data_IF_693034509157
#
_entry.id   IF_693034509157
#
_cell.length_a   1.000
_cell.length_b   1.000
_cell.length_c   1.000
_cell.angle_alpha   90.00
_cell.angle_beta   90.00
_cell.angle_gamma   90.00
#
_symmetry.space_group_name_H-M   'P 1'
#
loop_
_entity.id
_entity.type
_entity.pdbx_description
1 polymer ?
#
# COMPACT_ATOMS: atom_id res chain seq x y z
N UNK A 1 -9.77 0.03 14.67
CA UNK A 1 -8.92 0.78 15.20
C UNK A 1 -9.27 1.04 16.43
N UNK A 2 -8.27 0.92 17.30
CA UNK A 2 -8.43 1.74 18.20
C UNK A 2 -8.88 3.45 18.48
N UNK A 3 -9.88 3.42 19.56
CA UNK A 3 -10.61 4.72 19.64
C UNK A 3 -9.81 5.47 19.45
N UNK A 4 -8.65 5.30 20.31
CA UNK A 4 -7.53 6.15 20.69
C UNK A 4 -6.57 7.11 18.88
N UNK A 5 -6.42 6.43 18.19
CA UNK A 5 -5.98 6.81 16.88
C UNK A 5 -6.94 7.62 15.93
N UNK A 6 -8.08 7.85 16.04
CA UNK A 6 -8.74 8.19 14.97
C UNK A 6 -9.34 10.20 15.94
N UNK A 7 -9.38 10.67 14.80
CA UNK A 7 -9.93 11.91 15.25
C UNK A 7 -10.86 12.12 16.41
N UNK A 8 -11.07 12.61 17.27
CA UNK A 8 -12.46 12.67 18.57
C UNK A 8 -13.67 13.50 17.73
N UNK A 9 -14.65 12.54 17.08
CA UNK A 9 -15.93 12.29 16.62
C UNK A 9 -16.66 13.10 17.61
N UNK A 10 -17.00 14.23 17.88
CA UNK A 10 -17.90 14.88 18.84
C UNK A 10 -18.28 16.46 18.72
N UNK A 11 -20.00 15.67 18.86
CA UNK A 11 -20.18 17.64 18.33
C UNK A 11 -19.65 19.07 18.75
N UNK A 12 -19.50 18.65 20.20
CA UNK A 12 -19.30 19.80 20.55
C UNK A 12 -17.48 20.11 20.22
N UNK A 13 -17.19 19.88 19.23
CA UNK A 13 -15.75 20.05 18.62
C UNK A 13 -15.78 21.12 16.91
N UNK A 14 -15.50 22.08 17.18
CA UNK A 14 -15.68 22.98 16.26
C UNK A 14 -14.54 22.56 14.90
N UNK A 15 -15.10 22.72 13.86
CA UNK A 15 -14.61 21.87 12.65
C UNK A 15 -14.43 23.37 11.69
N UNK A 16 -12.95 23.52 11.16
CA UNK A 16 -13.13 23.95 9.74
C UNK A 16 -13.69 23.57 8.28
N UNK A 17 -14.31 24.38 7.06
CA UNK A 17 -14.42 23.41 6.08
C UNK A 17 -13.79 22.61 5.51
N UNK A 18 -12.72 22.57 5.79
CA UNK A 18 -11.69 21.70 5.29
C UNK A 18 -11.79 20.53 5.98
N UNK A 19 -12.22 20.25 7.20
CA UNK A 19 -12.28 19.17 7.92
C UNK A 19 -12.01 18.98 9.64
N UNK A 20 -10.45 20.08 9.13
CA UNK A 20 -9.79 20.43 10.75
C UNK A 20 -10.23 20.35 11.88
N UNK A 21 -10.02 20.16 12.95
CA UNK A 21 -10.84 20.47 14.41
C UNK A 21 -9.87 21.02 15.29
N UNK A 22 -10.68 22.14 16.08
CA UNK A 22 -9.77 22.86 17.25
C UNK A 22 -9.42 21.82 17.95
N UNK A 23 -8.01 22.00 18.32
CA UNK A 23 -7.18 21.24 19.11
C UNK A 23 -7.84 21.60 20.86
N UNK A 24 -8.32 22.48 20.86
CA UNK A 24 -8.36 23.13 22.00
C UNK A 24 -9.86 22.40 22.61
N UNK A 25 -10.93 21.87 21.60
CA UNK A 25 -11.83 21.44 21.83
C UNK A 25 -11.81 19.96 21.38
N UNK A 26 -11.03 19.65 21.26
CA UNK A 26 -10.47 18.17 21.03
C UNK A 26 -9.51 17.81 22.16
N UNK A 27 -8.73 18.57 22.91
CA UNK A 27 -8.19 18.15 24.40
C UNK A 27 -9.17 18.26 25.27
N UNK A 28 -10.61 19.29 25.24
CA UNK A 28 -11.27 19.12 26.12
C UNK A 28 -12.30 18.16 26.22
N UNK A 29 -12.39 17.18 24.80
CA UNK A 29 -13.25 15.93 24.70
C UNK A 29 -12.66 15.12 25.27
N UNK A 30 -11.02 14.78 24.94
CA UNK A 30 -10.42 13.91 25.54
C UNK A 30 -10.15 14.18 27.13
N UNK A 31 -10.27 15.05 28.05
CA UNK A 31 -10.56 15.46 29.30
C UNK A 31 -9.48 16.47 30.25
N UNK A 32 -9.09 17.20 29.44
CA UNK A 32 -8.29 18.24 29.63
C UNK A 32 -9.18 19.32 30.33
N UNK A 33 -8.83 19.46 31.48
CA UNK A 33 -9.95 20.16 32.44
C UNK A 33 -9.25 22.08 32.17
N UNK A 34 -8.35 22.25 31.61
CA UNK A 34 -7.61 23.29 31.43
C UNK A 34 -7.14 23.35 30.23
N UNK A 35 -7.77 23.14 28.36
CA UNK A 35 -7.13 22.38 27.03
C UNK A 35 -6.09 23.52 26.83
N UNK A 36 -5.93 24.93 27.30
CA UNK A 36 -5.13 26.02 26.66
C UNK A 36 -3.55 26.03 27.60
N UNK A 37 -4.02 25.64 28.86
CA UNK A 37 -3.02 25.45 29.53
C UNK A 37 -1.92 24.26 29.22
N UNK A 38 -2.42 23.02 28.56
CA UNK A 38 -2.37 21.69 28.64
C UNK A 38 -1.44 21.82 27.34
N UNK A 39 -2.31 22.76 26.20
CA UNK A 39 -1.82 23.31 24.83
C UNK A 39 -0.24 24.18 25.17
N UNK A 40 -0.37 25.03 26.40
CA UNK A 40 1.11 25.77 26.15
C UNK A 40 2.06 24.97 26.42
N UNK A 41 1.62 23.91 27.80
CA UNK A 41 2.61 23.09 28.47
C UNK A 41 3.40 22.05 27.19
N UNK A 42 2.43 21.73 26.31
CA UNK A 42 2.59 20.77 24.95
C UNK A 42 3.56 21.53 24.60
N UNK A 43 3.37 22.92 23.91
CA UNK A 43 4.43 23.33 22.89
C UNK A 43 5.65 23.94 23.84
N UNK A 44 5.56 24.43 24.89
CA UNK A 44 6.83 24.20 25.38
C UNK A 44 7.68 23.17 25.79
N UNK A 45 7.54 21.90 25.81
CA UNK A 45 7.74 20.39 26.26
C UNK A 45 8.37 20.00 24.94
N UNK A 46 7.47 20.21 23.87
CA UNK A 46 7.15 20.09 22.25
C UNK A 46 7.21 20.74 20.86
N UNK A 47 8.34 21.61 20.99
CA UNK A 47 7.60 23.13 19.88
C UNK A 47 6.84 22.51 18.55
N UNK A 48 7.69 21.40 18.21
CA UNK A 48 6.97 21.08 17.30
C UNK A 48 5.97 20.70 16.49
N UNK A 49 4.80 20.56 17.73
CA UNK A 49 3.47 20.37 17.67
C UNK A 49 2.50 21.96 17.24
N UNK A 50 3.50 23.24 16.87
CA UNK A 50 2.72 23.89 16.41
C UNK A 50 3.26 24.00 14.80
N UNK A 51 4.11 23.27 14.19
CA UNK A 51 4.62 23.26 13.28
C UNK A 51 3.02 22.98 12.67
N UNK A 52 2.58 21.85 13.26
CA UNK A 52 1.24 20.67 12.80
C UNK A 52 -0.11 21.42 12.84
N UNK A 53 0.00 22.68 13.05
CA UNK A 53 -1.43 23.57 13.73
C UNK A 53 -1.48 24.81 12.62
N UNK A 54 -2.70 24.95 12.13
CA UNK A 54 -2.75 26.54 11.50
C UNK A 54 -3.59 27.29 12.58
N UNK A 55 -3.36 28.82 12.91
CA UNK A 55 -4.36 29.23 13.81
C UNK A 55 -5.59 29.76 13.15
N UNK A 56 -6.46 29.77 13.55
CA UNK A 56 -8.06 30.26 12.97
C UNK A 56 -8.53 30.69 14.22
N UNK A 57 -9.56 31.59 13.68
CA UNK A 57 -10.51 32.39 14.46
C UNK A 57 -11.95 31.70 13.68
N UNK A 58 -12.42 31.11 14.95
CA UNK A 58 -13.66 30.78 14.18
C UNK A 58 -14.73 32.08 14.79
N UNK A 59 -15.97 31.59 13.94
CA UNK A 59 -16.97 33.01 14.40
C UNK A 59 -17.74 32.77 15.99
N UNK A 60 -17.78 33.65 16.00
CA UNK A 60 -19.24 33.98 17.20
C UNK A 60 -18.32 35.04 18.61
N UNK A 61 -18.77 34.57 20.15
CA UNK A 61 -17.99 35.67 20.93
C UNK A 61 -16.71 35.44 21.25
N UNK A 62 -15.99 36.32 21.10
CA UNK A 62 -14.65 36.23 21.58
C UNK A 62 -13.46 36.03 20.62
N UNK A 63 -13.69 35.61 19.44
CA UNK A 63 -12.93 35.02 18.21
C UNK A 63 -11.31 35.37 18.29
N UNK A 64 -11.06 34.46 19.61
CA UNK A 64 -9.76 34.34 19.67
C UNK A 64 -9.07 33.43 18.67
N UNK A 65 -7.85 33.41 18.84
CA UNK A 65 -6.70 32.58 17.56
C UNK A 65 -6.70 31.44 18.53
N UNK A 66 -7.27 29.82 17.62
CA UNK A 66 -7.30 29.03 18.17
C UNK A 66 -6.56 28.01 17.47
N UNK A 67 -5.12 26.76 17.41
CA UNK A 67 -4.73 26.08 17.06
C UNK A 67 -5.65 24.80 16.22
N UNK A 68 -5.91 25.18 15.24
CA UNK A 68 -6.43 23.66 14.11
C UNK A 68 -5.62 22.46 13.32
N UNK A 69 -6.06 21.43 13.55
CA UNK A 69 -5.01 20.30 12.92
C UNK A 69 -5.93 19.17 12.44
N UNK A 70 -5.57 18.96 11.33
CA UNK A 70 -5.97 17.78 10.54
C UNK A 70 -5.92 16.08 11.39
N UNK A 71 -6.35 15.08 10.96
CA UNK A 71 -6.11 13.55 11.85
C UNK A 71 -4.62 13.35 11.71
N UNK A 72 -3.35 14.06 10.66
CA UNK A 72 -2.51 13.07 11.15
C UNK A 72 -1.55 14.03 12.22
N UNK A 73 -2.35 15.48 12.13
CA UNK A 73 -1.26 16.70 13.23
C UNK A 73 -1.82 16.26 14.86
N UNK A 74 -3.28 15.73 14.69
CA UNK A 74 -3.81 15.12 15.92
C UNK A 74 -3.64 13.81 16.13
N UNK A 75 -2.84 13.19 15.86
CA UNK A 75 -2.23 12.16 16.22
C UNK A 75 -0.78 11.75 16.75
N UNK A 76 0.00 12.90 16.29
CA UNK A 76 0.77 13.73 16.77
C UNK A 76 1.03 14.69 18.18
N UNK A 77 -0.18 15.07 18.16
CA UNK A 77 -0.61 15.83 19.34
C UNK A 77 -0.57 14.63 20.79
N UNK A 78 -1.76 13.73 20.02
CA UNK A 78 -1.74 12.99 21.04
C UNK A 78 -0.55 11.85 21.41
N UNK A 79 0.70 11.40 20.67
CA UNK A 79 1.65 10.50 21.14
C UNK A 79 2.59 11.93 22.14
N UNK A 80 2.47 12.59 22.12
CA UNK A 80 3.04 13.72 23.20
C UNK A 80 2.57 13.97 24.24
N UNK A 81 1.13 13.37 24.27
CA UNK A 81 0.29 14.03 25.81
C UNK A 81 0.47 13.23 26.81
N UNK A 82 0.43 14.02 27.78
CA UNK A 82 1.00 12.96 29.27
C UNK A 82 -0.09 12.48 29.60
N UNK A 83 -0.52 11.81 30.80
CA UNK A 83 -1.64 11.12 31.73
C UNK A 83 -2.19 9.91 30.98
N UNK A 84 -3.23 8.95 31.09
CA UNK A 84 -3.57 7.93 30.73
C UNK A 84 -4.11 7.97 29.19
N UNK A 85 -4.37 8.92 28.34
CA UNK A 85 -4.40 8.97 26.93
C UNK A 85 -3.72 8.84 26.06
N UNK A 86 -2.22 9.75 26.46
CA UNK A 86 -1.31 9.65 25.63
C UNK A 86 -0.19 8.42 25.90
N UNK A 87 -0.48 7.50 27.02
CA UNK A 87 0.01 6.53 27.51
C UNK A 87 -0.39 5.21 26.64
N UNK A 88 -1.85 5.01 26.74
CA UNK A 88 -2.66 4.18 26.08
C UNK A 88 -2.70 4.23 24.65
N UNK A 89 -2.27 5.27 24.08
CA UNK A 89 -1.95 5.75 22.39
C UNK A 89 -0.75 5.11 22.13
N UNK A 90 0.66 5.26 23.07
CA UNK A 90 1.55 5.08 22.63
C UNK A 90 1.66 3.07 22.73
N UNK A 91 0.73 3.01 23.60
CA UNK A 91 0.97 1.22 23.71
C UNK A 91 0.61 0.47 22.33
N UNK A 92 -0.99 1.16 21.94
CA UNK A 92 -1.64 0.64 21.35
C UNK A 92 -0.62 1.42 19.56
N UNK A 93 0.03 2.50 19.74
CA UNK A 93 0.70 2.30 18.63
C UNK A 93 2.08 1.51 18.53
N UNK A 94 2.71 1.48 19.55
CA UNK A 94 4.01 0.24 19.44
C UNK A 94 3.34 -0.99 19.05
N UNK A 95 2.35 -1.47 19.50
CA UNK A 95 1.28 -3.07 19.59
C UNK A 95 1.46 -3.36 18.10
N UNK A 96 0.75 -2.02 17.54
CA UNK A 96 0.75 -1.89 15.98
C UNK A 96 2.07 -2.05 15.14
N UNK A 97 3.00 -1.70 15.53
CA UNK A 97 4.41 -1.33 14.63
C UNK A 97 4.77 -2.91 15.63
N UNK A 98 4.57 -3.61 16.66
CA UNK A 98 5.73 -4.57 16.83
C UNK A 98 4.64 -5.80 16.13
N UNK A 99 3.12 -5.88 15.82
CA UNK A 99 2.70 -6.69 14.58
C UNK A 99 3.58 -6.99 13.17
N UNK A 100 3.64 -5.66 12.85
CA UNK A 100 4.33 -4.84 11.77
C UNK A 100 5.34 -5.58 11.63
N UNK A 101 6.94 -5.42 12.31
CA UNK A 101 7.82 -5.74 12.38
C UNK A 101 7.81 -7.94 12.89
N UNK A 102 6.99 -8.26 13.25
CA UNK A 102 6.49 -9.77 13.53
C UNK A 102 6.31 -10.32 12.17
N UNK A 103 5.58 -9.27 10.89
CA UNK A 103 5.13 -10.00 10.00
C UNK A 103 3.99 -10.44 10.16
N UNK A 104 3.14 -9.79 11.38
CA UNK A 104 1.24 -10.87 11.03
C UNK A 104 0.63 -10.26 10.15
N UNK A 105 0.20 -11.74 9.56
CA UNK A 105 -0.74 -12.08 8.16
C UNK A 105 -1.81 -11.27 8.99
N UNK A 106 -2.59 -11.56 10.18
CA UNK A 106 -3.65 -10.62 10.32
C UNK A 106 -3.93 -9.26 9.77
N UNK A 107 -2.81 -8.25 9.79
CA UNK A 107 -3.03 -7.12 9.80
C UNK A 107 -3.34 -6.89 8.11
N UNK A 108 -2.96 -7.61 7.08
CA UNK A 108 -3.71 -7.40 6.26
C UNK A 108 -4.92 -7.98 5.43
N UNK A 109 -5.52 -8.06 6.48
CA UNK A 109 -6.90 -8.94 6.17
C UNK A 109 -7.95 -7.65 7.11
N UNK A 110 -7.39 -7.43 8.40
CA UNK A 110 -7.93 -6.12 8.87
C UNK A 110 -7.58 -4.94 8.01
N UNK A 111 -6.53 -4.82 7.04
CA UNK A 111 -7.09 -3.43 6.50
C UNK A 111 -7.85 -3.77 5.33
N UNK A 112 -8.30 -5.10 5.04
CA UNK A 112 -8.77 -5.50 3.53
C UNK A 112 -10.53 -4.96 4.66
N UNK A 113 -10.34 -5.55 5.41
CA UNK A 113 -12.15 -5.10 5.90
C UNK A 113 -12.31 -3.50 6.41
N UNK A 114 -10.86 -2.57 6.45
CA UNK A 114 -11.28 -1.50 6.90
C UNK A 114 -11.67 -0.40 5.24
N UNK A 115 -11.34 -1.44 4.50
CA UNK A 115 -11.45 -0.60 3.45
C UNK A 115 -12.95 -0.47 3.10
N UNK A 116 -13.07 0.86 3.40
CA UNK A 116 -14.35 1.62 2.47
C UNK A 116 -14.73 1.52 1.15
N UNK A 117 -13.81 1.33 0.07
CA UNK A 117 -13.75 1.48 -0.85
C UNK A 117 -13.60 0.03 -1.55
N UNK A 118 -14.82 -0.30 -2.10
CA UNK A 118 -14.35 -1.69 -2.85
C UNK A 118 -13.61 -2.19 -3.89
N UNK A 119 -13.34 -1.25 -4.78
CA UNK A 119 -12.53 -1.45 -5.82
C UNK A 119 -11.12 -1.22 -5.01
N UNK A 120 -10.34 -0.66 -3.90
CA UNK A 120 -9.17 -0.83 -3.21
C UNK A 120 -9.25 -2.24 -2.67
N UNK A 121 -10.48 -2.82 -1.74
CA UNK A 121 -10.33 -3.77 -0.83
C UNK A 121 -9.63 -4.72 -1.88
N UNK A 122 -10.98 -5.53 -3.05
CA UNK A 122 -10.48 -5.98 -4.36
C UNK A 122 -8.98 -6.09 -4.46
N UNK A 123 -8.54 -4.87 -5.02
CA UNK A 123 -7.12 -4.47 -5.26
C UNK A 123 -5.65 -5.01 -4.34
N UNK A 124 -6.48 -4.59 -3.43
CA UNK A 124 -5.49 -5.20 -1.66
C UNK A 124 -5.16 -6.63 -1.73
N UNK A 125 -6.80 -7.63 -1.97
CA UNK A 125 -6.43 -9.03 -2.04
C UNK A 125 -5.82 -9.51 -2.74
N UNK A 126 -6.25 -8.79 -4.21
CA UNK A 126 -5.51 -9.61 -5.74
C UNK A 126 -3.90 -9.12 -5.34
N UNK A 127 -3.61 -8.29 -4.31
CA UNK A 127 -2.14 -8.00 -4.62
C UNK A 127 -1.41 -8.34 -3.51
N UNK A 128 -1.90 -8.97 -2.82
CA UNK A 128 -1.53 -10.18 -1.78
C UNK A 128 -1.53 -11.52 -2.48
N UNK A 129 -2.29 -11.64 -2.83
CA UNK A 129 -2.55 -13.02 -3.82
C UNK A 129 -1.28 -12.86 -5.00
N UNK A 130 -1.34 -12.22 -5.72
CA UNK A 130 -0.06 -12.30 -6.55
C UNK A 130 1.71 -11.99 -5.80
N UNK A 131 1.20 -11.50 -4.92
CA UNK A 131 2.73 -11.10 -3.65
C UNK A 131 3.03 -12.86 -3.49
N UNK A 132 2.34 -13.77 -3.00
CA UNK A 132 2.45 -14.80 -2.64
C UNK A 132 2.57 -16.04 -4.47
N UNK A 133 1.95 -15.49 -5.31
CA UNK A 133 2.34 -16.84 -6.35
C UNK A 133 3.46 -16.32 -6.82
N UNK A 134 4.18 -14.84 -6.58
CA UNK A 134 5.44 -14.53 -7.08
C UNK A 134 6.83 -15.39 -6.31
N UNK A 135 6.48 -15.17 -4.97
CA UNK A 135 7.38 -15.77 -3.86
C UNK A 135 7.66 -17.43 -4.35
N UNK A 136 6.41 -18.16 -4.60
CA UNK A 136 6.31 -19.38 -5.41
C UNK A 136 7.11 -19.49 -7.14
N UNK A 137 6.65 -18.71 -7.84
CA UNK A 137 7.55 -18.44 -9.01
C UNK A 137 8.91 -18.70 -8.47
N UNK A 138 8.99 -17.54 -7.57
CA UNK A 138 10.72 -17.35 -7.95
C UNK A 138 11.14 -18.70 -6.89
N UNK A 139 10.54 -19.43 -6.06
CA UNK A 139 11.70 -20.93 -5.63
C UNK A 139 11.13 -21.68 -6.79
N UNK A 140 10.40 -21.86 -7.60
CA UNK A 140 10.60 -22.89 -8.77
C UNK A 140 11.58 -22.65 -9.40
N UNK A 141 11.83 -21.46 -10.34
CA UNK A 141 12.81 -20.61 -10.61
C UNK A 141 14.52 -20.91 -10.43
N UNK A 142 14.30 -20.98 -9.09
CA UNK A 142 15.51 -21.45 -8.52
C UNK A 142 16.28 -22.71 -8.27
N UNK A 143 14.64 -23.41 -8.00
CA UNK A 143 14.57 -25.27 -7.98
C UNK A 143 15.28 -25.88 -9.41
N UNK A 144 15.01 -25.05 -10.76
CA UNK A 144 14.81 -25.04 -11.67
C UNK A 144 16.37 -24.33 -12.66
N UNK A 145 17.04 -23.89 -11.28
CA UNK A 145 18.52 -23.38 -11.40
C UNK A 145 18.84 -22.22 -12.61
N UNK A 146 17.44 -21.52 -12.71
CA UNK A 146 17.32 -20.36 -13.15
C UNK A 146 18.52 -19.44 -12.85
N UNK A 147 19.43 -18.55 -13.30
CA UNK A 147 19.97 -17.30 -13.26
C UNK A 147 19.00 -16.00 -12.87
N UNK A 148 19.93 -15.12 -12.21
CA UNK A 148 19.29 -13.27 -12.21
C UNK A 148 18.91 -12.91 -13.49
N UNK A 149 19.56 -13.55 -14.48
CA UNK A 149 19.10 -13.11 -15.98
C UNK A 149 17.89 -13.71 -16.27
N UNK A 150 17.71 -15.01 -16.32
CA UNK A 150 16.41 -15.86 -15.98
C UNK A 150 15.15 -15.33 -15.42
N UNK A 151 15.60 -15.24 -14.08
CA UNK A 151 14.50 -14.00 -13.82
C UNK A 151 13.93 -13.10 -14.07
N UNK A 152 14.66 -12.19 -14.34
CA UNK A 152 14.25 -10.92 -15.13
C UNK A 152 13.94 -11.28 -16.36
N UNK A 153 14.53 -12.08 -17.22
CA UNK A 153 13.09 -12.51 -18.41
C UNK A 153 11.81 -13.09 -18.26
N UNK A 154 12.11 -13.99 -17.48
CA UNK A 154 10.62 -14.80 -16.86
C UNK A 154 9.59 -13.88 -16.58
N UNK A 155 10.01 -12.68 -15.58
CA UNK A 155 9.13 -11.64 -15.14
C UNK A 155 8.91 -10.58 -15.77
N UNK A 156 9.73 -10.41 -16.49
CA UNK A 156 9.52 -9.32 -18.17
C UNK A 156 8.73 -9.88 -19.27
N UNK A 157 8.52 -10.78 -19.26
CA UNK A 157 8.37 -11.84 -19.92
C UNK A 157 6.43 -11.73 -19.74
N UNK A 158 5.88 -12.12 -18.82
CA UNK A 158 4.65 -12.11 -17.76
C UNK A 158 4.20 -10.44 -17.72
N UNK A 159 5.32 -9.23 -17.59
CA UNK A 159 4.89 -8.20 -17.41
C UNK A 159 3.95 -7.80 -18.74
N UNK A 160 5.12 -8.13 -20.14
CA UNK A 160 4.82 -7.80 -21.21
C UNK A 160 2.98 -8.18 -21.93
N UNK A 161 3.05 -9.63 -21.83
CA UNK A 161 2.06 -10.51 -21.88
C UNK A 161 0.79 -9.61 -21.49
N UNK A 162 0.97 -9.54 -20.18
CA UNK A 162 -0.42 -8.63 -18.76
C UNK A 162 -0.41 -7.56 -19.82
N UNK A 163 0.32 -6.19 -19.76
CA UNK A 163 0.63 -5.33 -19.90
C UNK A 163 0.94 -4.31 -21.37
N UNK A 164 1.83 -5.17 -21.64
CA UNK A 164 2.35 -4.71 -22.94
C UNK A 164 3.68 -4.01 -23.04
N UNK A 165 4.12 -3.80 -21.79
CA UNK A 165 5.56 -3.44 -21.24
C UNK A 165 6.20 -3.82 -20.33
N UNK A 166 7.41 -3.62 -20.37
CA UNK A 166 8.41 -4.18 -19.12
C UNK A 166 8.68 -3.89 -18.13
N UNK A 167 8.90 -4.14 -17.03
CA UNK A 167 8.95 -3.69 -15.85
C UNK A 167 9.49 -1.75 -15.45
N UNK A 168 10.47 -1.68 -16.22
CA UNK A 168 11.22 -0.41 -16.41
C UNK A 168 9.92 0.73 -16.85
N UNK A 169 8.91 0.43 -18.37
CA UNK A 169 8.42 0.46 -18.91
C UNK A 169 7.34 0.93 -17.96
N UNK A 170 7.11 0.29 -17.37
CA UNK A 170 5.62 -0.02 -16.50
C UNK A 170 5.91 1.49 -15.25
N UNK A 171 6.99 1.22 -14.83
CA UNK A 171 7.38 1.93 -13.58
C UNK A 171 7.11 3.58 -14.27
N UNK A 172 7.54 3.79 -15.46
CA UNK A 172 8.36 5.13 -15.97
C UNK A 172 7.09 5.99 -16.62
N UNK A 173 6.24 4.96 -17.22
CA UNK A 173 4.58 5.09 -17.66
C UNK A 173 3.73 5.46 -16.39
N UNK A 174 3.09 4.27 -15.43
CA UNK A 174 2.35 4.61 -14.39
C UNK A 174 2.84 5.04 -13.38
N UNK A 175 3.82 5.79 -12.93
CA UNK A 175 4.60 6.54 -11.78
C UNK A 175 4.55 5.96 -10.70
N UNK A 176 4.60 4.57 -10.52
CA UNK A 176 4.73 3.75 -8.87
C UNK A 176 6.25 3.39 -9.21
N UNK A 177 7.18 3.43 -8.25
CA UNK A 177 8.67 2.80 -8.33
C UNK A 177 8.59 1.25 -7.95
N UNK A 178 7.34 0.59 -7.64
CA UNK A 178 7.19 -0.76 -7.63
C UNK A 178 6.56 -1.04 -8.71
N UNK A 179 7.07 -2.13 -9.48
CA UNK A 179 6.06 -2.63 -10.65
C UNK A 179 4.70 -3.08 -10.66
N UNK A 180 4.42 -3.48 -9.77
CA UNK A 180 3.11 -4.56 -9.35
C UNK A 180 1.98 -3.27 -8.68
N UNK A 181 2.47 -2.44 -8.07
CA UNK A 181 1.59 -1.86 -7.62
C UNK A 181 0.83 -0.54 -8.68
N UNK A 182 1.57 -0.88 -9.45
CA UNK A 182 0.91 -0.36 -11.10
C UNK A 182 -0.28 -0.88 -11.99
N UNK A 183 -0.13 -1.91 -11.07
CA UNK A 183 -1.18 -2.98 -11.81
C UNK A 183 -2.60 -2.72 -11.57
N UNK A 184 -3.46 -3.07 -12.52
CA UNK A 184 -4.82 -2.95 -12.13
C UNK A 184 -5.19 -4.81 -11.47
N UNK A 185 -6.23 -4.49 -10.26
CA UNK A 185 -7.04 -5.46 -10.39
C UNK A 185 -7.23 -6.67 -11.29
N UNK A 186 -7.59 -6.57 -12.18
CA UNK A 186 -7.61 -7.48 -13.72
C UNK A 186 -6.38 -7.99 -14.05
N UNK A 187 -5.13 -6.87 -14.19
CA UNK A 187 -3.52 -7.13 -14.35
C UNK A 187 -2.89 -8.17 -13.34
N UNK A 188 -3.56 -8.03 -11.82
CA UNK A 188 -3.05 -8.74 -11.35
C UNK A 188 -3.09 -10.18 -10.61
N UNK A 189 -4.96 -10.17 -11.14
CA UNK A 189 -5.45 -11.50 -11.55
C UNK A 189 -4.79 -12.17 -12.65
N UNK A 190 -4.76 -11.49 -14.23
CA UNK A 190 -4.20 -12.41 -15.24
C UNK A 190 -2.79 -12.73 -14.80
N UNK A 191 -1.78 -12.53 -13.93
CA UNK A 191 -0.22 -12.21 -14.25
C UNK A 191 -0.21 -13.17 -12.94
N UNK A 192 -1.32 -13.09 -11.83
CA UNK A 192 -1.06 -14.55 -11.03
C UNK A 192 -1.31 -15.56 -12.15
N UNK A 193 -2.43 -15.60 -12.54
CA UNK A 193 -2.99 -17.75 -13.46
C UNK A 193 -2.14 -17.36 -13.89
N UNK A 194 -1.10 -16.79 -15.20
CA UNK A 194 0.12 -17.04 -15.55
C UNK A 194 1.39 -17.69 -14.78
N UNK A 195 1.85 -17.23 -13.68
CA UNK A 195 2.83 -17.39 -12.62
C UNK A 195 2.66 -18.98 -11.94
N UNK A 196 0.96 -19.28 -12.15
CA UNK A 196 0.86 -21.01 -11.90
C UNK A 196 1.48 -21.74 -12.48
N UNK A 197 0.65 -20.88 -13.96
CA UNK A 197 0.81 -21.93 -15.17
C UNK A 197 2.41 -22.19 -15.65
N UNK A 198 3.25 -21.42 -15.58
CA UNK A 198 4.59 -21.65 -15.46
C UNK A 198 4.81 -21.96 -14.42
N UNK A 199 4.95 -22.28 -12.88
CA UNK A 199 4.89 -22.73 -12.75
C UNK A 199 5.28 -24.56 -12.36
N UNK A 200 3.65 -24.91 -12.95
CA UNK A 200 3.41 -26.00 -13.51
C UNK A 200 4.15 -26.59 -14.56
N UNK A 201 4.22 -25.71 -15.66
CA UNK A 201 4.80 -26.16 -16.83
C UNK A 201 6.27 -26.38 -16.81
N UNK A 202 7.02 -25.40 -15.59
CA UNK A 202 8.55 -25.69 -15.29
C UNK A 202 8.68 -27.49 -14.80
N UNK A 203 7.66 -27.93 -13.87
CA UNK A 203 7.86 -28.63 -13.20
C UNK A 203 7.12 -29.95 -14.29
N UNK A 204 6.22 -29.84 -15.14
CA UNK A 204 5.79 -31.18 -16.15
C UNK A 204 7.24 -31.29 -17.59
N UNK A 205 7.36 -29.94 -17.77
CA UNK A 205 9.01 -30.26 -18.26
C UNK A 205 10.47 -30.42 -17.80
N UNK A 206 10.24 -30.37 -16.94
CA UNK A 206 11.89 -31.00 -16.10
C UNK A 206 12.34 -29.79 -16.64
N UNK A 207 12.32 -28.74 -16.71
CA UNK A 207 13.07 -27.47 -17.24
C UNK A 207 14.67 -27.12 -16.50
N UNK A 208 15.39 -27.11 -16.88
CA UNK A 208 16.68 -26.84 -16.35
C UNK A 208 17.36 -25.57 -17.07
N UNK A 209 17.79 -24.40 -16.08
CA UNK A 209 18.65 -23.59 -16.29
C UNK A 209 17.97 -22.58 -17.02
N UNK A 210 18.61 -21.20 -17.67
CA UNK A 210 17.88 -20.36 -18.10
C UNK A 210 17.07 -20.20 -19.38
N UNK A 211 17.60 -21.08 -20.42
CA UNK A 211 17.10 -21.55 -21.73
C UNK A 211 15.91 -22.15 -21.49
N UNK A 212 15.33 -23.02 -20.95
CA UNK A 212 14.38 -23.97 -20.78
C UNK A 212 13.82 -23.17 -19.99
N UNK A 213 13.62 -22.12 -18.85
CA UNK A 213 13.06 -21.51 -18.37
C UNK A 213 12.23 -20.60 -18.89
N UNK A 214 13.13 -19.81 -19.86
CA UNK A 214 12.91 -18.40 -20.64
C UNK A 214 11.97 -18.93 -21.94
N UNK A 215 12.45 -20.54 -22.51
CA UNK A 215 11.17 -21.12 -23.20
C UNK A 215 10.11 -21.99 -22.63
N UNK A 216 9.78 -22.08 -21.26
CA UNK A 216 8.77 -22.12 -21.05
C UNK A 216 7.97 -20.49 -20.74
N UNK A 217 8.17 -19.51 -20.29
CA UNK A 217 7.32 -18.52 -20.06
C UNK A 217 7.65 -18.24 -20.95
N UNK A 218 7.85 -18.18 -22.58
CA UNK A 218 7.41 -17.88 -23.92
C UNK A 218 6.46 -18.81 -24.29
N UNK A 219 6.12 -20.01 -23.98
CA UNK A 219 5.25 -20.87 -24.26
C UNK A 219 4.24 -20.56 -23.79
N UNK A 220 3.81 -20.30 -22.74
CA UNK A 220 2.90 -20.52 -21.40
C UNK A 220 2.04 -18.55 -22.29
N UNK A 221 3.36 -17.62 -22.18
CA UNK A 221 2.63 -16.40 -22.97
C UNK A 221 1.90 -16.20 -24.30
N UNK A 222 2.54 -17.36 -25.03
CA UNK A 222 1.94 -17.49 -26.25
C UNK A 222 0.35 -18.25 -26.15
N UNK A 223 0.42 -19.29 -25.50
CA UNK A 223 -0.90 -19.73 -25.39
C UNK A 223 -1.41 -18.56 -24.45
N UNK A 224 -1.55 -18.27 -23.42
CA UNK A 224 -2.48 -17.25 -22.96
C UNK A 224 -2.60 -16.27 -23.99
N UNK A 225 -2.14 -15.72 -24.93
CA UNK A 225 -2.03 -14.39 -26.23
C UNK A 225 -3.22 -14.21 -26.67
N UNK A 226 -4.07 -15.37 -27.35
CA UNK A 226 -5.59 -15.48 -27.95
C UNK A 226 -6.29 -15.08 -26.48
N UNK A 227 -6.37 -15.83 -25.58
CA UNK A 227 -7.80 -15.45 -24.46
C UNK A 227 -7.45 -14.10 -24.22
N UNK A 228 -6.27 -13.65 -23.86
CA UNK A 228 -5.66 -11.82 -23.68
C UNK A 228 -6.94 -11.54 -24.49
N UNK A 229 -6.35 -11.47 -25.74
CA UNK A 229 -6.97 -11.06 -26.82
C UNK A 229 -8.15 -10.54 -27.05
N UNK A 230 -8.85 -11.58 -27.06
CA UNK A 230 -10.54 -12.26 -27.23
C UNK A 230 -11.11 -11.65 -26.02
N UNK A 231 -10.76 -11.58 -24.87
CA UNK A 231 -11.84 -11.38 -23.68
C UNK A 231 -11.38 -9.79 -23.22
N UNK A 232 -10.18 -9.50 -23.05
CA UNK A 232 -9.66 -8.42 -22.66
C UNK A 232 -9.49 -7.36 -23.57
N UNK A 233 -9.39 -7.26 -24.73
CA UNK A 233 -9.13 -6.29 -25.86
C UNK A 233 -7.37 -6.24 -26.20
N UNK A 234 -6.69 -6.62 -25.88
CA UNK A 234 -5.18 -6.27 -25.53
C UNK A 234 -4.72 -6.63 -26.89
N UNK A 235 -3.93 -5.53 -27.12
CA UNK A 235 -3.11 -5.79 -28.54
C UNK A 235 -1.70 -7.02 -28.13
N UNK A 236 -1.84 -8.03 -29.04
CA UNK A 236 -1.01 -8.95 -28.40
C UNK A 236 0.32 -8.52 -29.11
N UNK A 237 1.51 -8.69 -28.62
CA UNK A 237 2.59 -8.04 -29.04
C UNK A 237 2.80 -9.22 -30.48
N UNK A 238 3.45 -8.26 -31.46
CA UNK A 238 3.71 -8.91 -32.38
C UNK A 238 4.55 -9.95 -32.21
N UNK A 239 4.16 -11.40 -32.93
CA UNK A 239 4.92 -12.56 -32.87
C UNK A 239 6.14 -12.03 -33.58
N UNK A 240 7.39 -12.26 -33.26
CA UNK A 240 8.57 -12.12 -33.78
C UNK A 240 9.81 -10.97 -33.05
N UNK A 241 9.10 -10.30 -32.51
CA UNK A 241 10.48 -9.44 -31.90
C UNK A 241 10.59 -10.00 -31.06
N UNK A 242 12.12 -10.10 -31.15
CA UNK A 242 13.03 -10.64 -30.25
C UNK A 242 13.22 -9.39 -29.36
N UNK A 243 12.59 -9.88 -28.04
CA UNK A 243 13.47 -8.87 -27.04
C UNK A 243 15.14 -8.61 -26.89
N UNK A 244 15.77 -8.03 -27.62
CA UNK A 244 17.17 -7.82 -27.81
C UNK A 244 17.10 -6.68 -26.28
N UNK A 245 16.98 -7.59 -25.07
CA UNK A 245 17.42 -7.07 -23.84
C UNK A 245 18.72 -7.24 -23.86
N UNK A 246 19.48 -6.07 -24.60
CA UNK A 246 20.95 -5.71 -24.42
C UNK A 246 21.52 -5.84 -22.37
N UNK A 247 22.34 -6.62 -22.22
CA UNK A 247 23.32 -6.97 -21.72
C UNK A 247 23.53 -5.77 -20.38
#
# INVERSE_FOLDING_TARGET
MPETLSLPDAPAIRRTDDGRISVFDALQVVGAKNPRDMWKRLVDAFPEVVEICDNLRFPGAGQRLTPVTDEAGWRRIVSVLPGMLGRKYRAEANALVDRYLAGDATLAAELIDRQTDPEQARWLARRAQHKHSSILLNGSLARHGASKRGYRYVHNRLNLSVTGMVAQEIQLTRGNPTTKDNFTEQELAIHTTMQFAVINELDATAALGDMDCKGVADQVSSDFSPVLRRYFGRRAYPQGGLLQVDV
#
